data_IF_482617544254
#
_entry.id   IF_482617544254
#
_cell.length_a   1.000
_cell.length_b   1.000
_cell.length_c   1.000
_cell.angle_alpha   90.00
_cell.angle_beta   90.00
_cell.angle_gamma   90.00
#
_symmetry.space_group_name_H-M   'P 1'
#
loop_
_entity.id
_entity.type
_entity.pdbx_description
1 polymer ?
#
# COMPACT_ATOMS: atom_id res chain seq x y z
N UNK A 1 -16.89 17.16 16.05
CA UNK A 1 -15.90 15.61 16.91
C UNK A 1 -15.74 14.40 15.25
N UNK A 2 -14.61 14.90 14.57
CA UNK A 2 -14.57 14.05 13.28
C UNK A 2 -13.58 14.14 13.01
N UNK A 3 -12.36 12.79 13.30
CA UNK A 3 -11.12 13.09 12.46
C UNK A 3 -11.14 11.03 12.63
N UNK A 4 -11.30 10.58 11.50
CA UNK A 4 -11.88 8.94 11.93
C UNK A 4 -11.62 7.99 10.48
N UNK A 5 -10.66 8.31 9.83
CA UNK A 5 -10.23 6.95 9.11
C UNK A 5 -8.72 7.03 10.00
N UNK A 6 -8.13 7.91 10.83
CA UNK A 6 -7.17 7.35 11.72
C UNK A 6 -6.04 6.19 11.17
N UNK A 7 -5.74 6.11 9.74
CA UNK A 7 -5.43 5.51 8.96
C UNK A 7 -3.91 6.59 9.37
N UNK A 8 -2.24 5.90 10.17
CA UNK A 8 -0.99 6.66 9.58
C UNK A 8 -0.13 5.60 8.79
N UNK A 9 0.83 6.10 8.86
CA UNK A 9 1.55 5.78 7.69
C UNK A 9 2.03 4.49 8.16
N UNK A 10 1.84 4.04 9.30
CA UNK A 10 2.61 2.55 9.42
C UNK A 10 1.04 1.58 9.13
N UNK A 11 -0.28 1.95 9.61
CA UNK A 11 -1.27 1.24 9.40
C UNK A 11 -1.01 1.07 7.66
N UNK A 12 -1.01 2.05 7.32
CA UNK A 12 -0.83 2.32 5.56
C UNK A 12 0.30 1.50 4.88
N UNK A 13 1.41 1.28 5.37
CA UNK A 13 2.67 1.10 4.87
C UNK A 13 2.08 -0.81 5.18
N UNK A 14 1.43 -1.35 6.16
CA UNK A 14 1.28 -2.69 6.28
C UNK A 14 0.18 -3.42 5.20
N UNK A 15 -0.86 -1.89 5.20
CA UNK A 15 -2.06 -2.79 3.69
C UNK A 15 -1.52 -2.75 2.72
N UNK A 16 -0.35 -1.63 2.11
CA UNK A 16 0.52 -2.00 0.84
C UNK A 16 1.47 -3.95 1.01
N UNK A 17 2.07 -4.23 2.53
CA UNK A 17 2.33 -5.34 2.04
C UNK A 17 1.26 -6.44 2.67
N UNK A 18 0.16 -6.27 3.10
CA UNK A 18 -0.78 -6.87 2.67
C UNK A 18 -1.51 -7.57 1.63
N UNK A 19 -1.30 -6.50 0.69
CA UNK A 19 -1.96 -6.11 -0.25
C UNK A 19 -1.24 -7.57 -1.21
N UNK A 20 0.30 -7.17 -1.43
CA UNK A 20 0.99 -7.99 -2.18
C UNK A 20 1.00 -9.87 -1.89
N UNK A 21 0.46 -9.54 -0.32
CA UNK A 21 0.54 -11.22 0.32
C UNK A 21 -0.96 -11.25 -0.24
N UNK A 22 -2.26 -10.64 -0.39
CA UNK A 22 -3.27 -10.74 -0.75
C UNK A 22 -3.53 -11.48 -2.12
N UNK A 23 -2.54 -10.84 -3.22
CA UNK A 23 -2.92 -10.52 -4.73
C UNK A 23 -1.85 -12.39 -4.78
N UNK A 24 -0.86 -12.39 -4.05
CA UNK A 24 -0.32 -13.18 -4.30
C UNK A 24 -0.76 -15.44 -3.81
N UNK A 25 -1.61 -14.98 -2.56
CA UNK A 25 -2.29 -16.10 -1.72
C UNK A 25 -3.58 -15.88 -1.86
N UNK A 26 -3.93 -15.19 -2.02
CA UNK A 26 -5.72 -15.00 -2.36
C UNK A 26 -6.31 -14.47 -0.81
N UNK A 27 -5.81 -13.77 0.01
CA UNK A 27 -5.72 -13.91 1.02
C UNK A 27 -6.83 -12.56 1.53
N UNK A 28 -7.82 -12.46 2.52
CA UNK A 28 -8.41 -11.58 2.63
C UNK A 28 -7.83 -10.04 3.28
N UNK A 29 -8.36 -9.14 3.28
CA UNK A 29 -7.78 -7.87 4.21
C UNK A 29 -9.15 -6.51 4.94
N UNK A 30 -9.34 -6.99 5.61
CA UNK A 30 -10.50 -6.22 6.78
C UNK A 30 -9.93 -5.06 7.16
N UNK A 31 -10.34 -4.01 6.70
CA UNK A 31 -9.93 -2.88 7.22
C UNK A 31 -11.20 -2.40 7.87
N UNK A 32 -11.16 -2.22 9.44
CA UNK A 32 -12.00 -1.29 10.05
C UNK A 32 -12.10 -0.06 10.37
N UNK A 33 -13.06 0.89 9.97
CA UNK A 33 -13.45 1.99 9.83
C UNK A 33 -13.90 3.01 10.90
N UNK A 34 -13.17 3.75 12.05
CA UNK A 34 -14.12 4.71 12.80
C UNK A 34 -15.07 6.01 12.09
N UNK A 35 -16.20 5.15 11.19
CA UNK A 35 -17.05 6.26 10.62
C UNK A 35 -18.36 5.49 10.77
N UNK A 36 -19.14 6.16 10.54
CA UNK A 36 -21.03 5.63 10.61
C UNK A 36 -21.05 5.11 8.59
N UNK A 37 -21.99 4.24 9.11
CA UNK A 37 -22.52 3.59 7.94
C UNK A 37 -22.46 4.51 6.43
N UNK A 38 -23.17 5.55 6.66
CA UNK A 38 -23.01 6.40 5.22
C UNK A 38 -21.68 7.36 4.42
N UNK A 39 -20.86 6.93 5.70
CA UNK A 39 -19.40 7.45 5.28
C UNK A 39 -18.49 6.56 4.57
N UNK A 40 -18.82 5.07 5.07
CA UNK A 40 -17.78 4.32 4.58
C UNK A 40 -17.69 4.01 3.37
N UNK A 41 -18.36 3.98 1.91
CA UNK A 41 -17.76 4.43 0.69
C UNK A 41 -17.32 5.30 0.49
N UNK A 42 -17.37 6.30 0.45
CA UNK A 42 -16.64 7.86 0.60
C UNK A 42 -15.33 7.64 1.11
N UNK A 43 -15.34 7.09 1.88
CA UNK A 43 -13.37 7.20 3.06
C UNK A 43 -13.37 5.53 2.34
N UNK A 44 -13.49 4.68 2.03
CA UNK A 44 -12.71 3.18 1.40
C UNK A 44 -12.12 3.75 -0.03
N UNK A 45 -13.27 3.93 -0.80
CA UNK A 45 -12.71 5.38 -1.77
C UNK A 45 -11.36 5.86 -1.95
N UNK A 46 -11.56 6.95 -1.14
CA UNK A 46 -10.46 7.71 -0.86
C UNK A 46 -9.41 7.00 -0.40
N UNK A 47 -9.55 6.03 0.33
CA UNK A 47 -8.15 5.06 0.68
C UNK A 47 -7.76 4.41 -0.84
N UNK A 48 -8.77 3.70 -1.33
CA UNK A 48 -8.54 2.99 -2.42
C UNK A 48 -7.70 3.45 -3.60
N UNK A 49 -7.70 4.93 -3.52
CA UNK A 49 -7.57 5.31 -4.41
C UNK A 49 -5.89 6.22 -4.47
N UNK A 50 -5.33 6.09 -3.11
CA UNK A 50 -4.14 6.22 -2.62
C UNK A 50 -3.15 4.92 -2.70
N UNK A 51 -4.34 3.81 -2.34
CA UNK A 51 -3.49 2.57 -2.47
C UNK A 51 -3.11 1.70 -3.71
N UNK A 52 -4.03 2.23 -4.55
CA UNK A 52 -4.11 1.79 -5.18
C UNK A 52 -3.20 2.77 -6.89
N UNK A 53 -2.58 3.70 -6.02
CA UNK A 53 -1.85 4.68 -6.70
C UNK A 53 -0.29 4.16 -6.35
N UNK A 54 0.04 3.37 -5.12
CA UNK A 54 1.22 2.52 -5.13
C UNK A 54 1.74 1.72 -4.91
N UNK A 55 0.40 0.91 -5.72
CA UNK A 55 0.89 -0.71 -5.87
C UNK A 55 1.06 -0.78 -7.57
N UNK A 56 2.27 -1.88 -7.42
CA UNK A 56 2.22 -1.96 -9.27
C UNK A 56 1.04 -2.82 -9.68
N UNK A 57 1.34 -2.75 -11.21
CA UNK A 57 0.16 -3.17 -11.89
C UNK A 57 0.05 -4.57 -11.81
N UNK A 58 0.46 -5.47 -11.98
CA UNK A 58 0.65 -6.91 -11.39
C UNK A 58 -0.36 -6.76 -10.16
N UNK A 59 0.00 -6.06 -9.14
CA UNK A 59 -0.62 -6.36 -7.61
C UNK A 59 -2.05 -5.60 -8.20
N UNK A 60 -2.29 -4.32 -8.83
CA UNK A 60 -3.74 -3.87 -8.96
C UNK A 60 -4.74 -5.04 -9.36
N UNK A 61 -3.79 -5.49 -10.38
CA UNK A 61 -5.20 -6.48 -11.48
C UNK A 61 -5.35 -8.04 -10.71
N UNK A 62 -4.93 -8.29 -9.29
CA UNK A 62 -5.65 -9.26 -8.57
C UNK A 62 -6.11 -9.30 -7.52
N UNK A 63 -6.32 -7.80 -6.91
CA UNK A 63 -6.84 -7.07 -5.68
C UNK A 63 -8.13 -6.63 -6.20
N UNK A 64 -9.35 -7.27 -5.68
CA UNK A 64 -10.50 -6.18 -5.87
C UNK A 64 -11.02 -5.86 -4.25
N UNK A 65 -11.85 -4.38 -4.21
CA UNK A 65 -12.57 -4.65 -3.01
C UNK A 65 -13.72 -4.65 -2.81
N UNK A 66 -14.62 -4.77 -1.92
CA UNK A 66 -16.18 -4.43 -1.68
C UNK A 66 -16.24 -3.27 -0.15
N UNK A 67 -17.14 -2.58 -0.60
CA UNK A 67 -17.54 -1.51 0.48
C UNK A 67 -19.01 -2.29 1.06
N UNK A 68 -19.12 -2.92 2.24
CA UNK A 68 -20.29 -3.29 3.00
C UNK A 68 -20.52 -4.81 3.01
N UNK A 69 -20.92 -5.37 4.05
CA UNK A 69 -20.89 -6.58 4.99
C UNK A 69 -21.53 -7.97 4.03
N UNK A 70 -22.77 -7.78 2.98
CA UNK A 70 -23.13 -8.73 1.99
C UNK A 70 -22.29 -9.46 1.28
N UNK A 71 -20.99 -10.23 1.81
CA UNK A 71 -20.15 -10.66 1.23
C UNK A 71 -21.09 -12.23 0.11
N UNK A 72 -20.73 -11.49 -1.13
CA UNK A 72 -21.30 -12.72 -2.09
C UNK A 72 -20.52 -13.97 -2.11
N UNK A 73 -21.09 -15.12 -1.61
CA UNK A 73 -20.87 -15.85 -0.75
C UNK A 73 -19.18 -16.98 -1.79
N UNK A 74 -19.34 -16.36 -3.15
CA UNK A 74 -17.69 -16.65 -3.83
C UNK A 74 -17.72 -15.26 -5.17
N UNK A 75 -16.36 -14.80 -4.16
CA UNK A 75 -15.60 -13.78 -5.52
C UNK A 75 -14.36 -13.87 -5.25
N UNK A 76 -13.48 -14.70 -5.85
CA UNK A 76 -12.12 -15.02 -5.72
C UNK A 76 -11.24 -13.93 -5.65
N UNK A 77 -12.09 -12.33 -6.18
CA UNK A 77 -11.07 -11.59 -6.71
C UNK A 77 -11.35 -10.87 -5.50
N UNK A 78 -12.09 -10.52 -4.66
CA UNK A 78 -12.60 -9.57 -3.58
C UNK A 78 -11.19 -9.82 -2.85
N UNK A 79 -10.26 -9.17 -2.13
CA UNK A 79 -9.58 -9.11 -1.53
C UNK A 79 -9.35 -8.03 -0.16
N UNK A 80 -9.82 -6.70 -0.30
CA UNK A 80 -10.17 -6.15 0.44
C UNK A 80 -11.62 -5.65 0.76
N UNK A 81 -12.06 -5.63 1.93
CA UNK A 81 -13.11 -5.29 2.76
C UNK A 81 -13.04 -4.50 3.49
N UNK A 82 -13.91 -3.16 3.55
CA UNK A 82 -14.34 -2.20 4.29
C UNK A 82 -15.14 -2.09 5.08
N UNK A 83 -15.11 -2.00 6.54
CA UNK A 83 -16.50 -2.23 7.60
C UNK A 83 -16.24 -0.95 8.22
N UNK A 84 -17.51 -0.88 9.36
CA UNK A 84 -18.04 0.17 10.26
C UNK A 84 -17.50 -0.62 11.41
N UNK A 85 -16.81 0.83 12.43
CA UNK A 85 -16.79 -0.01 14.07
C UNK A 85 -17.98 -0.76 14.19
N UNK A 86 -17.46 -1.64 14.66
CA UNK A 86 -18.22 -2.72 15.33
C UNK A 86 -18.77 -3.81 14.40
N UNK A 87 -18.63 -4.00 13.39
CA UNK A 87 -18.51 -4.55 11.92
C UNK A 87 -18.01 -6.29 12.38
N UNK A 88 -16.75 -6.22 12.70
CA UNK A 88 -16.69 -7.63 13.68
C UNK A 88 -17.01 -7.37 15.45
N UNK A 89 -17.66 -8.77 15.23
CA UNK A 89 -17.85 -8.73 17.19
C UNK A 89 -17.34 -9.89 17.54
N UNK A 90 -16.84 -11.04 16.99
CA UNK A 90 -15.62 -12.07 17.04
C UNK A 90 -15.31 -12.36 16.35
N UNK A 91 -13.83 -12.40 16.62
CA UNK A 91 -12.42 -13.10 15.39
C UNK A 91 -12.77 -14.57 15.36
N UNK A 92 -13.10 -14.60 13.72
CA UNK A 92 -13.08 -16.46 14.27
C UNK A 92 -11.98 -16.64 13.02
N UNK A 93 -12.14 -18.01 12.63
CA UNK A 93 -10.74 -18.96 12.17
C UNK A 93 -10.50 -18.49 10.71
N UNK A 94 -11.46 -18.06 10.40
CA UNK A 94 -11.93 -17.49 8.72
C UNK A 94 -11.13 -15.84 8.55
N UNK A 95 -11.70 -15.21 9.02
CA UNK A 95 -10.76 -13.51 9.40
C UNK A 95 -9.68 -13.96 9.97
N UNK A 96 -9.32 -15.27 10.83
CA UNK A 96 -7.61 -15.01 10.88
C UNK A 96 -6.77 -15.70 9.77
N UNK A 97 -7.49 -16.25 8.71
CA UNK A 97 -6.88 -16.90 7.70
C UNK A 97 -6.41 -15.35 6.96
N UNK A 98 -6.93 -14.37 6.80
CA UNK A 98 -6.17 -13.29 6.47
C UNK A 98 -6.09 -12.10 6.76
N UNK A 99 -6.08 -10.94 6.64
CA UNK A 99 -5.18 -9.92 7.47
C UNK A 99 -6.26 -8.62 8.46
N UNK A 100 -6.21 -8.29 9.35
CA UNK A 100 -7.29 -7.46 10.09
C UNK A 100 -6.77 -5.93 10.59
N UNK A 101 -7.07 -5.24 10.49
CA UNK A 101 -7.43 -3.78 10.51
C UNK A 101 -8.33 -3.08 11.06
N UNK A 102 -8.26 -3.44 12.23
CA UNK A 102 -9.55 -2.82 13.52
C UNK A 102 -8.85 -1.64 14.02
N UNK A 103 -8.87 -0.68 13.24
CA UNK A 103 -8.49 1.07 13.55
C UNK A 103 -9.33 1.17 14.76
N UNK A 104 -10.32 1.63 14.81
CA UNK A 104 -11.12 1.77 16.29
C UNK A 104 -10.61 1.16 17.38
N UNK A 105 -11.09 -0.28 17.25
CA UNK A 105 -10.35 -0.85 18.03
C UNK A 105 -8.95 -1.57 18.56
N UNK A 106 -8.06 -0.80 17.74
CA UNK A 106 -6.25 -0.71 18.19
C UNK A 106 -6.15 -2.33 17.93
N UNK A 107 -6.64 -3.21 17.04
CA UNK A 107 -6.30 -4.36 17.50
C UNK A 107 -6.24 -5.04 15.35
N UNK A 108 -4.88 -5.74 15.42
CA UNK A 108 -4.14 -5.66 14.15
C UNK A 108 -3.93 -7.37 14.27
N UNK A 109 -4.20 -7.90 13.06
CA UNK A 109 -3.92 -9.46 12.72
C UNK A 109 -3.37 -9.06 11.38
N UNK A 110 -2.12 -9.10 11.51
CA UNK A 110 -0.57 -9.29 10.35
C UNK A 110 0.33 -10.47 10.43
N UNK A 111 -0.10 -11.55 10.85
CA UNK A 111 0.67 -12.61 10.95
C UNK A 111 1.36 -12.74 9.42
N UNK A 112 2.78 -13.14 9.46
CA UNK A 112 3.14 -13.41 8.26
C UNK A 112 3.41 -12.36 6.80
N UNK A 113 2.77 -11.06 7.71
CA UNK A 113 3.64 -9.99 7.36
C UNK A 113 5.10 -9.37 7.58
N UNK A 114 5.69 -9.17 7.35
CA UNK A 114 7.50 -8.85 7.79
C UNK A 114 7.82 -7.74 8.73
N UNK A 115 8.55 -7.65 9.18
CA UNK A 115 8.71 -6.03 10.03
C UNK A 115 9.32 -5.32 8.91
N UNK A 116 10.41 -5.71 8.46
CA UNK A 116 11.57 -5.71 7.34
C UNK A 116 11.08 -3.85 6.68
N UNK A 117 12.12 -3.08 6.31
CA UNK A 117 11.91 -2.07 5.13
C UNK A 117 11.96 -2.58 3.70
N UNK A 118 11.29 -1.86 3.55
CA UNK A 118 11.36 -2.37 2.04
C UNK A 118 11.51 -0.82 1.16
N UNK A 119 12.72 -0.73 0.48
CA UNK A 119 13.07 0.45 -0.57
C UNK A 119 11.94 0.91 -0.78
N UNK A 120 11.31 -0.34 -1.83
CA UNK A 120 9.75 -0.07 -2.52
C UNK A 120 8.67 0.75 -2.03
N UNK A 121 8.49 0.38 -0.92
CA UNK A 121 7.28 1.20 -0.27
C UNK A 121 7.76 2.01 0.16
N UNK A 122 9.03 2.40 0.74
CA UNK A 122 9.49 3.79 1.18
C UNK A 122 9.35 5.19 0.15
N UNK A 123 9.86 4.29 -0.94
CA UNK A 123 9.67 5.24 -2.73
C UNK A 123 8.14 5.38 -2.75
N UNK A 124 7.82 4.47 -2.74
CA UNK A 124 5.89 4.70 -3.22
C UNK A 124 5.07 6.02 -1.89
N UNK A 125 5.53 5.53 -1.00
CA UNK A 125 5.31 6.58 0.38
C UNK A 125 5.42 7.98 -0.03
N UNK A 126 6.60 8.64 -0.08
CA UNK A 126 7.13 9.20 -0.50
C UNK A 126 7.18 10.69 -1.54
N UNK A 127 6.60 9.06 -2.68
CA UNK A 127 6.06 9.63 -3.60
C UNK A 127 4.26 9.69 -3.67
N UNK A 128 3.62 9.47 -2.65
CA UNK A 128 2.62 9.24 -2.68
C UNK A 128 1.50 10.30 -3.34
N UNK A 129 1.69 11.41 -3.19
CA UNK A 129 1.40 12.93 -3.98
C UNK A 129 1.71 13.41 -5.21
N UNK A 130 2.39 12.88 -5.77
CA UNK A 130 3.37 13.01 -6.89
C UNK A 130 2.79 11.59 -8.26
N UNK A 131 1.66 11.88 -8.53
CA UNK A 131 1.24 10.82 -9.31
C UNK A 131 2.19 10.72 -10.57
N UNK A 132 2.82 11.83 -11.14
CA UNK A 132 3.75 11.69 -13.00
C UNK A 132 4.51 10.85 -12.22
N UNK A 133 5.46 11.20 -11.00
CA UNK A 133 6.53 10.18 -10.84
C UNK A 133 6.11 8.78 -10.42
N UNK A 134 5.02 8.20 -9.56
CA UNK A 134 4.89 7.04 -9.82
C UNK A 134 4.36 6.39 -11.20
N UNK A 135 3.42 6.95 -11.85
CA UNK A 135 3.24 6.43 -13.11
C UNK A 135 4.48 5.81 -13.96
N UNK A 136 4.95 7.30 -13.80
CA UNK A 136 6.99 6.78 -14.65
C UNK A 136 7.51 5.56 -14.02
N UNK A 137 7.21 5.72 -12.78
CA UNK A 137 8.21 4.55 -12.22
C UNK A 137 7.50 2.92 -12.58
N UNK A 138 6.12 2.98 -12.47
CA UNK A 138 5.40 1.61 -13.00
C UNK A 138 5.75 1.21 -14.29
N UNK A 139 5.32 2.22 -15.17
CA UNK A 139 5.52 2.47 -16.92
C UNK A 139 7.12 1.80 -16.59
N UNK A 140 7.79 1.83 -16.03
CA UNK A 140 9.10 1.81 -16.72
C UNK A 140 9.33 0.31 -15.86
N UNK A 141 8.69 -0.21 -14.79
CA UNK A 141 9.05 -1.22 -14.02
C UNK A 141 7.82 -2.67 -15.19
N UNK A 142 6.94 -2.08 -15.50
CA UNK A 142 6.07 -2.91 -16.34
C UNK A 142 6.98 -3.53 -17.57
N UNK A 143 7.38 -2.49 -18.40
CA UNK A 143 8.16 -3.17 -19.63
C UNK A 143 9.31 -3.70 -19.24
N UNK A 144 9.73 -3.76 -17.92
CA UNK A 144 11.28 -4.84 -17.63
C UNK A 144 10.89 -6.30 -16.96
N UNK A 145 9.55 -6.52 -17.14
CA UNK A 145 8.88 -7.77 -16.95
C UNK A 145 9.72 -8.51 -15.81
N UNK A 146 9.32 -7.85 -14.12
CA UNK A 146 9.45 -8.63 -13.51
C UNK A 146 9.09 -9.93 -13.30
N UNK A 147 10.03 -11.43 -13.16
CA UNK A 147 9.25 -12.64 -13.05
C UNK A 147 7.88 -12.73 -11.80
N UNK A 148 8.90 -12.55 -10.82
CA UNK A 148 7.35 -12.88 -9.64
C UNK A 148 6.88 -11.54 -9.32
N UNK A 149 6.28 -10.65 -9.84
CA UNK A 149 6.03 -9.16 -9.82
C UNK A 149 4.88 -9.37 -8.93
N UNK A 150 4.17 -10.14 -8.05
CA UNK A 150 3.83 -10.09 -7.11
C UNK A 150 4.33 -10.65 -5.58
N UNK A 151 5.83 -10.54 -5.56
CA UNK A 151 6.86 -10.26 -4.63
C UNK A 151 7.67 -9.41 -4.75
N UNK A 152 6.92 -8.69 -2.72
CA UNK A 152 7.59 -7.74 -2.62
C UNK A 152 9.11 -7.13 -3.04
N UNK A 153 9.89 -8.18 -2.66
CA UNK A 153 10.88 -8.17 -2.43
C UNK A 153 11.71 -7.70 -4.38
N UNK A 154 10.83 -7.93 -5.23
CA UNK A 154 11.43 -7.75 -6.38
C UNK A 154 11.69 -6.60 -6.70
N UNK A 155 10.81 -5.70 -6.11
CA UNK A 155 10.63 -4.44 -6.09
C UNK A 155 11.73 -3.87 -5.57
N UNK A 156 12.16 -4.29 -4.41
CA UNK A 156 13.27 -3.51 -3.57
C UNK A 156 14.44 -3.54 -4.41
N UNK A 157 15.03 -4.28 -5.11
CA UNK A 157 15.87 -4.87 -5.96
C UNK A 157 16.29 -3.77 -7.07
N UNK A 158 15.33 -3.03 -7.66
CA UNK A 158 15.34 -2.29 -8.16
C UNK A 158 16.10 -1.04 -7.53
N UNK A 159 15.60 -0.91 -6.11
CA UNK A 159 16.62 0.49 -5.49
C UNK A 159 17.88 -0.37 -4.96
N UNK A 160 17.98 -2.12 -5.26
CA UNK A 160 19.31 -2.30 -4.50
C UNK A 160 20.52 -2.52 -5.41
N UNK A 161 20.83 -1.32 -6.33
CA UNK A 161 21.97 -1.32 -7.06
C UNK A 161 23.06 -1.92 -6.30
N UNK A 162 23.87 -3.25 -6.82
CA UNK A 162 25.20 -3.98 -6.23
C UNK A 162 24.94 -4.10 -4.54
N UNK A 163 24.36 -5.21 -3.88
CA UNK A 163 24.71 -6.04 -3.32
C UNK A 163 24.47 -7.06 -2.88
N UNK A 164 24.01 -8.09 -4.19
CA UNK A 164 23.90 -9.54 -4.00
C UNK A 164 25.13 -10.29 -4.37
N UNK A 165 26.44 -9.11 -4.73
CA UNK A 165 27.57 -10.48 -4.60
C UNK A 165 28.27 -10.82 -3.32
N UNK A 166 27.00 -12.14 -2.73
CA UNK A 166 27.49 -12.99 -2.08
C UNK A 166 26.24 -14.05 -1.83
N UNK A 167 25.95 -14.78 -2.94
CA UNK A 167 26.25 -16.43 -3.13
C UNK A 167 26.73 -16.89 -4.57
N UNK A 168 27.71 -17.67 -4.79
CA UNK A 168 28.05 -18.30 -6.04
C UNK A 168 28.16 -17.87 -7.65
N UNK A 169 29.50 -17.76 -7.90
CA UNK A 169 30.04 -17.94 -9.01
C UNK A 169 28.89 -17.43 -10.48
N UNK A 170 28.89 -16.78 -11.03
CA UNK A 170 29.69 -16.88 -12.87
C UNK A 170 30.18 -15.55 -13.27
N UNK A 171 31.08 -15.45 -14.05
CA UNK A 171 32.10 -14.68 -14.66
C UNK A 171 31.26 -13.52 -15.73
N UNK A 172 31.83 -12.52 -15.97
CA UNK A 172 31.72 -12.05 -17.51
C UNK A 172 30.73 -10.99 -17.41
N UNK A 173 30.42 -9.71 -17.95
CA UNK A 173 31.13 -8.60 -18.67
C UNK A 173 30.48 -7.64 -18.27
N UNK A 174 31.38 -6.45 -18.39
CA UNK A 174 31.56 -5.03 -18.18
C UNK A 174 31.11 -4.35 -19.39
N UNK A 175 29.83 -3.19 -19.34
CA UNK A 175 29.99 -1.79 -19.98
C UNK A 175 29.10 -1.10 -19.19
N UNK A 176 28.47 -0.36 -19.17
CA UNK A 176 27.74 0.97 -18.89
C UNK A 176 27.82 1.56 -17.76
N UNK A 177 28.28 2.09 -16.42
CA UNK A 177 27.92 2.68 -15.67
C UNK A 177 28.38 4.12 -15.37
N UNK A 178 27.51 4.96 -16.26
CA UNK A 178 27.99 6.24 -15.76
C UNK A 178 26.54 7.41 -15.55
N UNK A 179 25.55 7.12 -16.18
CA UNK A 179 24.42 7.58 -16.16
C UNK A 179 23.43 7.65 -15.01
N UNK A 180 23.45 6.45 -14.54
CA UNK A 180 22.20 6.25 -13.11
C UNK A 180 22.82 6.72 -11.62
N UNK A 181 24.12 6.70 -11.86
CA UNK A 181 24.68 8.11 -10.57
C UNK A 181 24.17 9.07 -10.09
N UNK A 182 24.03 9.78 -11.72
CA UNK A 182 23.68 11.13 -11.21
C UNK A 182 21.97 11.33 -10.82
N UNK A 183 21.40 10.20 -11.29
CA UNK A 183 19.71 10.55 -11.30
C UNK A 183 19.72 9.81 -9.67
N UNK A 184 20.14 8.85 -9.03
CA UNK A 184 19.94 8.39 -7.84
C UNK A 184 20.22 9.66 -6.61
N UNK A 185 21.72 10.66 -6.84
CA UNK A 185 21.95 11.74 -6.09
C UNK A 185 21.18 12.74 -6.11
N UNK A 186 20.59 13.15 -7.26
CA UNK A 186 19.35 14.66 -7.69
C UNK A 186 18.07 13.54 -6.85
N UNK A 187 18.02 12.42 -5.98
CA UNK A 187 16.71 12.05 -5.81
C UNK A 187 17.10 12.40 -4.24
N UNK A 188 18.19 12.27 -3.71
CA UNK A 188 18.45 12.08 -2.13
C UNK A 188 18.62 13.55 -1.29
N UNK A 189 18.96 14.61 -2.80
CA UNK A 189 19.36 16.02 -2.17
C UNK A 189 17.92 16.99 -1.49
N UNK A 190 16.66 16.53 -2.43
CA UNK A 190 15.27 17.04 -2.23
C UNK A 190 14.30 16.83 -0.90
N UNK A 191 15.51 15.23 -0.19
CA UNK A 191 14.52 14.88 0.98
C UNK A 191 14.83 16.04 2.21
N UNK A 192 15.76 17.04 2.28
CA UNK A 192 15.78 17.40 3.70
C UNK A 192 15.09 18.53 3.71
N UNK A 193 14.46 19.01 3.01
CA UNK A 193 13.17 20.59 3.04
C UNK A 193 11.53 20.13 3.43
N UNK A 194 11.14 18.86 3.13
CA UNK A 194 9.83 18.36 3.39
C UNK A 194 9.18 17.78 4.06
N UNK A 195 8.91 18.65 5.42
CA UNK A 195 8.00 18.06 6.42
C UNK A 195 7.01 16.89 6.20
N UNK A 196 6.99 15.69 6.80
CA UNK A 196 6.46 14.33 6.35
C UNK A 196 5.37 14.65 5.04
N UNK A 197 5.48 14.17 4.14
CA UNK A 197 4.44 14.44 2.97
C UNK A 197 3.14 13.30 3.00
N UNK A 198 3.43 12.73 3.68
CA UNK A 198 2.02 11.72 3.70
C UNK A 198 1.48 12.43 5.07
N UNK A 199 1.62 12.45 5.75
CA UNK A 199 0.86 13.50 7.20
C UNK A 199 0.29 14.82 6.46
N UNK A 200 0.94 15.20 5.76
CA UNK A 200 0.25 16.61 4.76
C UNK A 200 -0.88 16.07 4.06
N UNK A 201 -0.92 15.12 2.92
CA UNK A 201 -1.29 14.30 2.08
C UNK A 201 -2.98 13.76 3.09
N UNK A 202 -2.54 13.17 4.44
CA UNK A 202 -3.47 12.87 5.33
C UNK A 202 -4.39 13.60 5.83
N UNK A 203 -3.84 14.90 6.16
CA UNK A 203 -4.50 15.54 6.98
C UNK A 203 -4.92 16.86 6.40
N UNK A 204 -5.13 17.03 4.52
CA UNK A 204 -6.14 16.83 3.50
C UNK A 204 -6.65 16.65 3.52
N UNK A 205 -6.85 15.31 3.28
CA UNK A 205 -8.20 14.37 3.14
C UNK A 205 -8.69 14.87 4.38
N UNK A 206 -8.29 14.66 5.83
CA UNK A 206 -9.36 14.71 6.86
C UNK A 206 -9.78 16.12 6.89
N UNK A 207 -9.23 17.05 6.04
CA UNK A 207 -9.94 18.35 6.22
C UNK A 207 -10.90 18.32 4.90
N UNK A 208 -10.34 17.89 3.46
CA UNK A 208 -11.67 17.81 2.16
C UNK A 208 -12.64 17.04 2.87
N UNK A 209 -12.78 16.11 3.66
CA UNK A 209 -13.67 15.53 5.04
C UNK A 209 -14.76 16.37 5.29
N UNK A 210 -14.01 17.43 6.21
CA UNK A 210 -14.36 17.74 7.28
C UNK A 210 -15.29 18.94 6.44
N UNK A 211 -14.62 19.74 5.10
CA UNK A 211 -15.35 20.75 4.55
C UNK A 211 -16.85 19.88 3.81
N UNK A 212 -16.84 19.17 2.97
CA UNK A 212 -17.86 18.21 2.51
C UNK A 212 -19.17 17.89 3.60
N UNK A 213 -18.24 18.04 4.45
CA UNK A 213 -19.25 17.29 5.83
C UNK A 213 -20.13 18.02 6.66
N UNK A 214 -19.79 19.80 6.07
CA UNK A 214 -19.92 20.93 7.32
C UNK A 214 -21.35 21.75 5.89
N UNK A 215 -21.45 20.77 4.79
CA UNK A 215 -22.56 21.45 3.70
C UNK A 215 -23.65 20.63 3.47
N UNK A 216 -23.92 19.59 4.51
CA UNK A 216 -25.04 18.49 4.76
C UNK A 216 -25.57 18.83 6.16
#
# INVERSE_FOLDING_TARGET
>A
MYSKASINEEIFTNIIKASFHAAQYGKKIYVVLDCEKNYIEYISREILRYLYRVLPFPVRRRIGFITYMKVPKNKNFINIIFLCKGSIKRINTELKAGYIFDIPGKEFYIDGIDSAKHPFIDFVINNIGNEAVLNDFFNKVDNHKIEESLNLCEYDDIFGGNNRNSIADKKTAKIGIKDEKEQYNNFKENDNMHGNKFVKIMKFFIDKIKIKFKNY
#
